data_IF_075385924875
#
_entry.id   IF_075385924875
#
_cell.length_a   1.000
_cell.length_b   1.000
_cell.length_c   1.000
_cell.angle_alpha   90.00
_cell.angle_beta   90.00
_cell.angle_gamma   90.00
#
_symmetry.space_group_name_H-M   'P 1'
#
loop_
_entity.id
_entity.type
_entity.pdbx_description
1 polymer ?
#
# COMPACT_ATOMS: atom_id res chain seq x y z
N UNK A 1 -4.01 17.01 -5.79
CA UNK A 1 -2.79 17.08 -6.62
C UNK A 1 -3.58 16.12 -7.48
N UNK A 2 -4.28 16.45 -9.14
CA UNK A 2 -5.01 15.67 -9.91
C UNK A 2 -4.28 14.86 -10.86
N UNK A 3 -4.66 13.26 -10.96
CA UNK A 3 -3.73 12.69 -11.58
C UNK A 3 -3.68 12.51 -12.84
N UNK A 4 -5.09 13.32 -13.65
CA UNK A 4 -4.30 14.00 -15.20
C UNK A 4 -3.87 14.52 -15.65
N UNK A 5 -3.66 15.82 -15.05
CA UNK A 5 -3.43 17.21 -15.49
C UNK A 5 -2.11 17.74 -14.61
N UNK A 6 -1.81 16.57 -13.61
CA UNK A 6 -0.88 17.17 -12.71
C UNK A 6 -0.77 18.71 -12.20
N UNK A 7 -1.99 19.32 -12.04
CA UNK A 7 -2.14 20.37 -11.22
C UNK A 7 -3.02 20.13 -9.87
N UNK A 8 -2.94 21.33 -9.02
CA UNK A 8 -3.60 21.23 -7.98
C UNK A 8 -5.18 21.68 -7.54
N UNK A 9 -6.09 21.54 -6.69
CA UNK A 9 -7.26 22.29 -5.95
C UNK A 9 -8.19 20.90 -6.95
N UNK A 10 -7.92 20.19 -7.39
CA UNK A 10 -8.83 19.61 -8.01
C UNK A 10 -8.55 17.89 -7.84
N UNK A 11 -9.55 17.15 -8.23
CA UNK A 11 -9.60 15.42 -8.30
C UNK A 11 -9.42 15.83 -10.40
N UNK A 12 -9.59 13.92 -9.93
CA UNK A 12 -8.98 13.67 -11.42
C UNK A 12 -10.12 13.38 -12.57
N UNK A 13 -10.92 12.68 -10.84
CA UNK A 13 -13.07 13.12 -11.86
C UNK A 13 -13.24 14.32 -12.56
N UNK A 14 -13.14 14.79 -11.71
CA UNK A 14 -13.62 16.71 -12.02
C UNK A 14 -12.76 16.93 -13.25
N UNK A 15 -11.95 16.75 -13.72
CA UNK A 15 -10.71 17.38 -14.61
C UNK A 15 -11.32 17.45 -16.04
N UNK A 16 -11.34 18.71 -16.54
CA UNK A 16 -11.66 18.96 -17.60
C UNK A 16 -10.54 19.47 -18.79
N UNK A 17 -9.49 19.18 -18.27
CA UNK A 17 -8.21 19.47 -18.21
C UNK A 17 -7.35 18.46 -19.69
N UNK A 18 -6.46 18.86 -20.33
CA UNK A 18 -5.63 17.94 -21.22
C UNK A 18 -4.81 17.04 -20.31
N UNK A 19 -4.40 15.98 -19.95
CA UNK A 19 -3.98 14.30 -19.59
C UNK A 19 -2.29 15.29 -19.67
N UNK A 20 -1.63 15.32 -18.45
CA UNK A 20 -0.26 16.24 -18.71
C UNK A 20 0.81 15.42 -17.85
N UNK A 21 1.79 14.21 -18.62
CA UNK A 21 2.57 13.85 -17.71
C UNK A 21 3.48 14.25 -16.67
N UNK A 22 3.33 13.92 -15.15
CA UNK A 22 4.51 14.76 -14.13
C UNK A 22 5.72 14.33 -14.93
N UNK A 23 6.15 13.46 -15.07
CA UNK A 23 7.68 12.72 -15.24
C UNK A 23 8.44 13.64 -16.53
N UNK A 24 7.16 13.67 -17.65
CA UNK A 24 8.33 14.22 -18.69
C UNK A 24 7.20 15.54 -19.20
N UNK A 25 6.42 16.29 -18.99
CA UNK A 25 5.75 17.20 -19.14
C UNK A 25 4.66 17.47 -20.46
N UNK A 26 4.66 15.72 -21.30
CA UNK A 26 4.28 15.47 -22.34
C UNK A 26 2.68 15.24 -22.04
N UNK A 27 1.58 15.57 -23.39
CA UNK A 27 0.31 15.29 -23.09
C UNK A 27 -0.20 14.27 -23.26
N UNK A 28 -0.11 13.38 -21.57
CA UNK A 28 -0.41 12.48 -21.72
C UNK A 28 -0.47 11.43 -20.18
N UNK A 29 -1.60 10.72 -19.94
CA UNK A 29 -1.58 10.30 -18.44
C UNK A 29 -0.23 9.82 -17.98
N UNK A 30 0.21 9.56 -17.05
CA UNK A 30 1.88 9.22 -16.07
C UNK A 30 1.74 7.54 -16.46
N UNK A 31 0.56 6.82 -16.06
CA UNK A 31 0.87 5.45 -16.64
C UNK A 31 0.98 5.12 -17.90
N UNK A 32 0.88 6.28 -18.99
CA UNK A 32 1.36 6.17 -20.65
C UNK A 32 2.60 6.37 -20.72
N UNK A 33 3.54 6.74 -19.87
CA UNK A 33 4.52 7.13 -20.35
C UNK A 33 5.79 6.02 -20.75
N UNK A 34 6.31 6.75 -21.54
CA UNK A 34 7.86 5.86 -21.81
C UNK A 34 8.44 5.32 -21.13
N UNK A 35 9.07 6.90 -19.91
CA UNK A 35 10.26 6.71 -19.11
C UNK A 35 9.65 6.22 -18.01
N UNK A 36 9.91 4.65 -17.81
CA UNK A 36 9.85 4.04 -16.51
C UNK A 36 10.64 3.41 -15.88
N UNK A 37 12.11 4.42 -16.08
CA UNK A 37 13.17 4.27 -14.59
C UNK A 37 13.21 5.73 -14.33
N UNK A 38 14.37 5.62 -13.19
CA UNK A 38 14.33 6.83 -12.64
C UNK A 38 15.17 8.09 -13.45
N UNK A 39 14.48 9.41 -13.10
CA UNK A 39 15.01 10.32 -13.50
C UNK A 39 15.55 10.96 -12.68
N UNK A 40 17.09 11.55 -13.42
CA UNK A 40 17.89 12.28 -12.10
C UNK A 40 17.73 13.36 -11.53
N UNK A 41 17.91 13.92 -12.78
CA UNK A 41 16.94 15.47 -12.50
C UNK A 41 15.96 15.89 -12.92
N UNK A 42 14.94 15.49 -12.65
CA UNK A 42 12.98 15.75 -12.84
C UNK A 42 13.17 17.09 -12.59
N UNK A 43 12.18 18.17 -13.87
CA UNK A 43 11.83 19.33 -13.80
C UNK A 43 10.23 18.96 -13.55
N UNK A 44 9.95 20.19 -12.19
CA UNK A 44 8.88 20.05 -12.12
C UNK A 44 8.02 20.75 -12.77
N UNK A 45 6.60 20.52 -13.03
CA UNK A 45 5.46 20.88 -14.20
C UNK A 45 5.16 22.03 -13.48
N UNK A 46 4.86 22.36 -12.37
CA UNK A 46 4.12 23.46 -11.80
C UNK A 46 5.10 24.50 -11.25
N UNK A 47 6.44 24.59 -10.65
CA UNK A 47 7.35 25.47 -10.32
C UNK A 47 8.69 25.63 -11.06
N UNK A 48 8.63 24.63 -12.45
CA UNK A 48 9.79 24.75 -13.48
C UNK A 48 11.49 24.42 -12.97
N UNK A 49 11.06 24.34 -11.16
CA UNK A 49 12.53 24.08 -10.84
C UNK A 49 12.54 22.40 -11.35
N UNK A 50 14.38 22.28 -11.09
CA UNK A 50 14.82 20.99 -11.59
C UNK A 50 15.18 20.26 -10.37
N UNK A 51 15.07 19.16 -9.95
CA UNK A 51 15.68 18.09 -8.75
C UNK A 51 14.15 17.83 -8.08
N UNK A 52 12.57 18.01 -8.59
CA UNK A 52 11.99 17.51 -7.68
C UNK A 52 10.92 17.30 -9.01
N UNK A 53 9.85 16.60 -8.32
CA UNK A 53 8.38 16.07 -9.47
C UNK A 53 7.55 17.10 -8.76
N UNK A 54 6.47 17.63 -9.76
CA UNK A 54 4.89 18.73 -8.72
C UNK A 54 4.57 18.05 -7.96
N UNK A 55 4.61 16.80 -7.74
CA UNK A 55 4.20 16.16 -6.22
C UNK A 55 4.48 15.91 -5.61
N UNK A 56 5.92 16.87 -5.38
CA UNK A 56 6.89 16.68 -4.08
C UNK A 56 6.16 18.04 -3.10
N UNK A 57 6.07 17.89 -1.89
CA UNK A 57 5.60 18.51 -0.79
C UNK A 57 6.42 19.59 -0.90
N UNK A 58 7.82 19.78 -0.74
CA UNK A 58 8.26 20.65 -0.67
C UNK A 58 8.87 21.84 -1.93
N UNK A 59 8.06 21.95 -2.71
CA UNK A 59 7.67 22.63 -3.96
C UNK A 59 7.16 24.13 -3.63
N UNK A 60 8.06 24.55 -4.21
CA UNK A 60 8.04 26.10 -3.57
C UNK A 60 5.97 26.61 -3.72
N UNK A 61 5.38 26.15 -5.19
CA UNK A 61 4.15 26.32 -5.62
C UNK A 61 3.16 24.89 -5.10
N UNK A 62 3.52 24.43 -3.94
CA UNK A 62 3.25 23.03 -3.41
C UNK A 62 1.62 23.89 -2.76
N UNK A 63 0.28 23.54 -2.82
CA UNK A 63 -0.63 24.10 -2.06
C UNK A 63 -0.26 24.00 -0.43
N UNK A 64 -0.41 25.16 0.29
CA UNK A 64 -0.27 25.13 1.59
C UNK A 64 -1.53 25.15 1.84
N UNK A 65 -2.73 24.36 1.71
CA UNK A 65 -3.87 24.27 2.14
C UNK A 65 -3.44 24.08 3.82
N UNK A 66 -3.81 25.38 4.78
CA UNK A 66 -4.13 25.38 5.92
C UNK A 66 -5.61 24.55 5.86
N UNK A 67 -5.53 23.13 6.09
CA UNK A 67 -6.55 22.72 6.90
C UNK A 67 -6.89 23.61 8.34
N UNK A 68 -7.21 24.52 8.71
CA UNK A 68 -7.67 24.55 10.20
C UNK A 68 -9.25 23.88 9.90
N UNK A 69 -8.57 22.60 10.49
CA UNK A 69 -9.30 21.58 10.94
C UNK A 69 -9.87 22.16 12.20
N UNK A 70 -11.02 22.69 12.15
CA UNK A 70 -11.74 22.94 13.39
C UNK A 70 -10.97 21.78 14.63
N UNK A 71 -10.39 21.91 15.59
CA UNK A 71 -10.05 20.86 16.80
C UNK A 71 -10.88 19.98 16.98
N UNK A 72 -10.76 18.97 16.18
CA UNK A 72 -11.60 17.62 16.69
C UNK A 72 -11.93 17.59 17.92
N UNK A 73 -12.07 16.78 18.52
CA UNK A 73 -12.79 16.68 19.75
C UNK A 73 -11.48 15.89 20.60
N UNK A 74 -10.45 15.44 19.98
CA UNK A 74 -9.68 14.27 20.13
C UNK A 74 -8.43 15.40 21.16
N UNK A 75 -7.99 16.45 20.53
CA UNK A 75 -6.90 17.14 21.49
C UNK A 75 -7.97 18.09 22.63
N UNK A 76 -8.93 18.20 22.31
CA UNK A 76 -9.51 18.75 23.85
C UNK A 76 -9.69 17.68 24.71
N UNK A 77 -9.30 16.63 24.68
CA UNK A 77 -8.90 15.44 25.29
C UNK A 77 -7.83 15.05 26.13
N UNK A 78 -7.07 15.41 25.64
CA UNK A 78 -5.17 15.70 25.82
C UNK A 78 -5.29 16.59 27.23
N UNK A 79 -5.66 17.89 26.68
CA UNK A 79 -5.65 18.91 27.57
C UNK A 79 -6.49 18.44 28.97
N UNK A 80 -6.91 17.48 29.61
CA UNK A 80 -7.92 17.16 30.23
C UNK A 80 -7.30 15.87 31.35
N UNK A 81 -6.06 15.43 30.75
CA UNK A 81 -5.52 14.24 31.25
C UNK A 81 -4.69 14.63 32.69
N UNK A 82 -4.69 15.73 32.68
CA UNK A 82 -3.58 16.87 33.78
C UNK A 82 -4.33 17.23 35.16
N UNK A 83 -5.68 16.95 35.03
CA UNK A 83 -6.41 16.78 36.26
C UNK A 83 -6.67 15.62 36.97
N UNK A 84 -6.43 15.33 37.92
CA UNK A 84 -6.71 14.61 39.33
C UNK A 84 -8.10 14.37 39.61
N UNK A 85 -9.28 14.33 38.98
CA UNK A 85 -10.56 14.21 39.51
C UNK A 85 -10.90 12.36 39.69
N UNK A 86 -11.46 11.67 40.54
CA UNK A 86 -12.25 10.48 40.57
C UNK A 86 -13.20 9.97 39.36
N UNK A 87 -12.96 8.79 39.02
CA UNK A 87 -14.05 8.26 37.70
C UNK A 87 -15.33 8.01 38.35
N UNK A 88 -16.27 8.72 37.80
CA UNK A 88 -17.48 8.23 38.37
C UNK A 88 -18.32 8.30 35.98
N UNK A 89 -18.78 7.09 36.41
CA UNK A 89 -19.24 6.41 35.15
C UNK A 89 -19.60 7.27 33.84
N UNK A 90 -19.21 6.41 32.79
CA UNK A 90 -19.08 6.68 31.61
C UNK A 90 -20.48 6.45 30.76
N UNK A 91 -21.47 7.88 30.48
CA UNK A 91 -22.14 7.15 29.30
C UNK A 91 -21.88 6.68 27.79
N UNK A 92 -21.66 5.27 27.78
CA UNK A 92 -21.46 4.48 27.05
C UNK A 92 -22.39 4.54 25.10
N UNK A 93 -22.31 5.72 24.94
CA UNK A 93 -22.22 5.83 23.15
C UNK A 93 -21.40 5.35 22.15
N UNK A 94 -21.46 4.12 22.46
CA UNK A 94 -21.32 3.00 20.99
C UNK A 94 -21.15 3.47 19.67
N UNK A 95 -20.32 3.85 18.82
CA UNK A 95 -20.35 2.98 17.75
C UNK A 95 -21.00 1.79 17.11
N UNK A 96 -21.80 1.25 16.59
CA UNK A 96 -22.29 -0.07 16.53
C UNK A 96 -21.08 -0.76 16.22
N UNK A 97 -20.18 -1.86 17.14
CA UNK A 97 -20.19 -2.72 16.72
C UNK A 97 -20.59 -3.27 15.29
N UNK A 98 -19.72 -3.19 14.49
CA UNK A 98 -19.92 -4.24 13.27
C UNK A 98 -18.89 -5.50 14.35
N UNK A 99 -19.72 -6.51 14.17
CA UNK A 99 -19.60 -7.83 14.74
C UNK A 99 -18.28 -7.88 14.03
N UNK A 100 -16.75 -8.14 14.28
CA UNK A 100 -15.58 -8.16 13.53
C UNK A 100 -15.00 -8.75 14.73
N UNK A 101 -15.59 -10.07 14.96
CA UNK A 101 -14.84 -10.79 16.22
C UNK A 101 -14.47 -11.93 14.98
N UNK A 102 -14.68 -12.61 13.93
CA UNK A 102 -14.41 -13.72 13.33
C UNK A 102 -13.41 -12.94 11.34
N UNK A 103 -13.81 -11.81 11.32
CA UNK A 103 -13.08 -11.42 10.10
C UNK A 103 -11.19 -10.64 10.75
N UNK A 104 -11.22 -10.66 12.15
CA UNK A 104 -9.99 -10.50 12.47
C UNK A 104 -8.87 -11.57 12.91
N UNK A 105 -9.57 -12.80 12.76
CA UNK A 105 -9.11 -14.21 12.87
C UNK A 105 -9.14 -15.02 12.45
N UNK A 106 -9.94 -14.84 10.91
CA UNK A 106 -9.72 -15.18 9.71
C UNK A 106 -8.63 -14.26 8.89
N UNK A 107 -8.13 -13.18 9.58
CA UNK A 107 -7.49 -12.57 9.03
C UNK A 107 -6.29 -12.96 9.42
N UNK A 108 -5.83 -12.95 10.78
CA UNK A 108 -4.74 -13.32 11.45
C UNK A 108 -4.35 -15.15 10.71
N UNK A 109 -5.23 -15.53 11.10
CA UNK A 109 -5.05 -17.10 9.99
C UNK A 109 -4.42 -17.49 8.70
N UNK A 110 -5.02 -16.33 8.08
CA UNK A 110 -4.52 -16.00 6.37
C UNK A 110 -3.32 -15.60 6.34
N UNK A 111 -3.11 -14.57 6.95
CA UNK A 111 -1.24 -14.65 7.01
C UNK A 111 -0.41 -14.82 7.89
N UNK A 112 -0.79 -15.61 8.45
CA UNK A 112 -0.11 -17.32 9.53
C UNK A 112 0.20 -17.83 8.11
N UNK A 113 -0.94 -18.33 7.75
CA UNK A 113 -1.11 -19.28 6.10
C UNK A 113 -0.07 -18.95 5.10
N UNK A 114 -0.22 -17.74 4.78
CA UNK A 114 0.57 -16.88 3.77
C UNK A 114 2.37 -17.21 4.18
N UNK A 115 2.46 -16.86 5.78
CA UNK A 115 3.48 -17.04 5.85
C UNK A 115 4.68 -18.56 5.94
N UNK A 116 3.78 -19.30 6.00
CA UNK A 116 4.41 -20.86 6.18
C UNK A 116 4.31 -21.35 4.77
N UNK A 117 3.73 -20.84 3.62
CA UNK A 117 3.21 -21.20 2.12
C UNK A 117 4.77 -20.28 1.87
N UNK A 118 5.60 -19.14 2.31
CA UNK A 118 6.21 -18.44 1.73
C UNK A 118 8.23 -19.43 2.17
N UNK A 119 7.76 -19.50 3.72
CA UNK A 119 8.74 -20.45 3.93
C UNK A 119 9.02 -21.59 3.64
N UNK A 120 8.09 -22.45 3.63
CA UNK A 120 8.03 -23.63 2.61
C UNK A 120 8.49 -23.60 1.48
N UNK A 121 8.59 -22.87 0.36
CA UNK A 121 8.90 -22.29 -0.45
C UNK A 121 10.71 -21.98 -0.58
N UNK A 122 11.14 -21.07 0.23
CA UNK A 122 12.28 -20.90 0.57
C UNK A 122 13.13 -22.27 1.23
N UNK A 123 12.22 -23.16 1.69
CA UNK A 123 13.11 -23.98 2.06
C UNK A 123 12.95 -25.49 1.36
N UNK A 124 11.99 -25.41 0.34
CA UNK A 124 12.23 -26.84 -1.11
C UNK A 124 11.62 -25.58 -2.34
N UNK A 125 12.88 -24.82 -2.83
CA UNK A 125 13.22 -24.67 -3.99
C UNK A 125 12.84 -25.33 -4.94
N UNK A 126 12.88 -26.95 -5.21
CA UNK A 126 12.13 -27.22 -6.38
C UNK A 126 10.57 -28.24 -5.61
N UNK A 127 9.93 -27.65 -4.86
CA UNK A 127 8.73 -28.19 -4.22
C UNK A 127 8.21 -28.57 -5.56
N UNK A 128 7.76 -27.34 -6.31
CA UNK A 128 6.52 -27.17 -7.43
C UNK A 128 7.54 -28.16 -8.45
N UNK A 129 8.78 -28.01 -9.11
CA UNK A 129 8.43 -28.83 -9.86
C UNK A 129 8.60 -30.62 -9.98
N UNK A 130 8.86 -30.92 -8.43
CA UNK A 130 9.16 -31.96 -8.65
C UNK A 130 7.57 -32.65 -7.96
N UNK A 131 6.39 -31.78 -7.63
CA UNK A 131 5.28 -32.52 -7.57
C UNK A 131 4.70 -32.65 -8.94
N UNK A 132 5.07 -31.54 -10.06
CA UNK A 132 4.50 -31.89 -11.06
C UNK A 132 5.07 -33.25 -11.92
N UNK A 133 6.39 -33.22 -11.54
CA UNK A 133 7.14 -34.92 -12.19
C UNK A 133 6.42 -35.97 -11.90
N UNK A 134 6.21 -35.58 -10.05
CA UNK A 134 5.06 -36.93 -9.64
C UNK A 134 3.67 -37.85 -10.32
N UNK A 135 3.36 -36.11 -10.39
CA UNK A 135 1.82 -36.42 -11.38
C UNK A 135 1.76 -36.99 -12.71
N UNK A 136 2.90 -36.94 -13.06
CA UNK A 136 3.42 -37.58 -14.52
C UNK A 136 3.82 -38.92 -15.00
N UNK A 137 4.54 -39.57 -13.21
CA UNK A 137 5.32 -40.39 -13.39
C UNK A 137 4.10 -41.49 -12.72
N UNK A 138 4.10 -42.83 -13.12
CA UNK A 138 3.44 -43.90 -13.02
C UNK A 138 4.46 -45.04 -12.64
N UNK A 139 5.63 -44.93 -11.97
CA UNK A 139 6.15 -45.65 -11.93
C UNK A 139 6.41 -45.64 -10.17
N UNK A 140 5.94 -46.28 -9.17
CA UNK A 140 6.74 -46.24 -7.65
C UNK A 140 7.93 -45.82 -6.93
N UNK A 141 8.73 -46.61 -7.97
CA UNK A 141 10.13 -46.54 -7.49
C UNK A 141 11.07 -44.76 -8.29
N UNK A 142 10.08 -44.49 -8.89
CA UNK A 142 10.94 -43.38 -9.24
C UNK A 142 9.72 -41.95 -8.79
N UNK A 143 8.55 -42.58 -8.21
CA UNK A 143 7.91 -41.19 -7.00
C UNK A 143 8.71 -41.30 -5.89
N UNK A 144 9.18 -42.86 -5.43
CA UNK A 144 10.11 -42.61 -4.24
C UNK A 144 11.41 -41.55 -4.20
N UNK A 145 11.90 -42.05 -5.52
CA UNK A 145 13.23 -41.29 -5.80
C UNK A 145 12.78 -39.24 -5.90
N UNK A 146 11.61 -38.80 -6.57
CA UNK A 146 11.44 -37.54 -6.59
C UNK A 146 11.22 -36.98 -5.37
N UNK A 147 10.18 -38.06 -4.41
CA UNK A 147 10.36 -37.79 -3.44
C UNK A 147 11.38 -37.48 -2.10
N UNK A 148 12.42 -38.61 -2.24
CA UNK A 148 13.73 -38.01 -1.64
C UNK A 148 14.08 -37.17 -1.68
N UNK A 149 14.54 -36.86 -3.17
CA UNK A 149 15.00 -35.10 -3.06
C UNK A 149 14.08 -34.03 -2.31
N UNK A 150 12.41 -34.47 -1.77
CA UNK A 150 12.12 -32.90 -1.59
C UNK A 150 12.89 -33.56 -0.13
N UNK A 151 12.98 -34.28 0.63
CA UNK A 151 13.11 -34.19 1.93
C UNK A 151 14.56 -34.12 2.99
N UNK A 152 15.69 -33.95 1.63
CA UNK A 152 17.24 -34.21 1.50
C UNK A 152 17.60 -34.80 3.06
N UNK A 153 17.06 -36.08 3.15
CA UNK A 153 18.01 -36.51 4.30
C UNK A 153 19.31 -37.00 3.33
#
# INVERSE_FOLDING_TARGET
MCFKCSDFYHSARNCHRKPRCIKCNEEHETRNCRIKTKIEKPTCINCKQTGHLASWQGCPNYPNINTKKAPTYAPKLKLNLNRNEKPTEIPQNTPSKQVITDEFSDFERNFNALQIINNTFKRFHNLIQISEQIKATKNDLEIFNLLSKITKI
#
